data_IF_858660375990
#
_entry.id   IF_858660375990
#
_cell.length_a   1.000
_cell.length_b   1.000
_cell.length_c   1.000
_cell.angle_alpha   90.00
_cell.angle_beta   90.00
_cell.angle_gamma   90.00
#
_symmetry.space_group_name_H-M   'P 1'
#
loop_
_entity.id
_entity.type
_entity.pdbx_description
1 polymer ?
#
# COMPACT_ATOMS: atom_id res chain seq x y z
N UNK A 1 -68.49 -3.08 -74.31
CA UNK A 1 -67.68 -2.59 -72.72
C UNK A 1 -67.08 -4.29 -72.37
N UNK A 2 -65.41 -3.60 -72.88
CA UNK A 2 -64.39 -4.82 -72.09
C UNK A 2 -63.34 -4.04 -71.16
N UNK A 3 -63.65 -4.55 -69.72
CA UNK A 3 -62.24 -4.05 -69.36
C UNK A 3 -61.35 -4.76 -68.92
N UNK A 4 -60.10 -4.23 -69.46
CA UNK A 4 -58.95 -4.43 -69.25
C UNK A 4 -57.74 -3.96 -67.63
N UNK A 5 -57.78 -5.25 -67.02
CA UNK A 5 -57.26 -5.36 -65.74
C UNK A 5 -55.56 -5.62 -66.08
N UNK A 6 -55.27 -3.91 -65.76
CA UNK A 6 -53.48 -3.70 -65.48
C UNK A 6 -52.56 -5.46 -64.77
N UNK A 7 -51.85 -5.67 -65.59
CA UNK A 7 -51.51 -7.18 -64.37
C UNK A 7 -49.78 -6.37 -63.77
N UNK A 8 -49.99 -4.89 -63.08
CA UNK A 8 -49.09 -4.83 -62.50
C UNK A 8 -49.04 -3.98 -61.26
N UNK A 9 -50.19 -4.76 -60.57
CA UNK A 9 -50.13 -4.96 -59.19
C UNK A 9 -49.92 -6.06 -58.32
N UNK A 10 -49.31 -7.47 -59.30
CA UNK A 10 -49.22 -8.06 -57.91
C UNK A 10 -47.61 -8.64 -58.09
N UNK A 11 -46.55 -7.93 -58.85
CA UNK A 11 -45.15 -7.42 -58.78
C UNK A 11 -44.78 -6.52 -57.96
N UNK A 12 -45.40 -5.41 -57.75
CA UNK A 12 -45.07 -4.62 -56.65
C UNK A 12 -45.54 -5.03 -55.27
N UNK A 13 -46.08 -5.82 -55.02
CA UNK A 13 -46.48 -6.20 -53.84
C UNK A 13 -45.35 -7.49 -53.63
N UNK A 14 -44.79 -8.30 -54.09
CA UNK A 14 -43.62 -9.38 -54.15
C UNK A 14 -42.89 -8.75 -54.03
N UNK A 15 -42.11 -8.03 -54.50
CA UNK A 15 -41.17 -6.93 -54.47
C UNK A 15 -41.15 -5.99 -53.10
N UNK A 16 -42.04 -5.60 -52.51
CA UNK A 16 -41.91 -4.91 -51.04
C UNK A 16 -41.74 -6.17 -49.95
N UNK A 17 -42.71 -7.33 -49.92
CA UNK A 17 -42.46 -8.26 -49.26
C UNK A 17 -41.21 -8.67 -49.06
N UNK A 18 -39.81 -8.87 -50.05
CA UNK A 18 -39.32 -9.10 -50.35
C UNK A 18 -38.14 -8.00 -49.95
N UNK A 19 -38.14 -6.93 -49.98
CA UNK A 19 -37.60 -5.92 -49.52
C UNK A 19 -38.13 -5.86 -47.71
N UNK A 20 -39.34 -5.96 -47.61
CA UNK A 20 -39.26 -6.05 -45.73
C UNK A 20 -38.61 -7.48 -45.66
N UNK A 21 -38.35 -8.84 -45.84
CA UNK A 21 -37.80 -9.68 -45.75
C UNK A 21 -36.48 -9.55 -45.09
N UNK A 22 -35.86 -8.55 -46.76
CA UNK A 22 -34.31 -8.50 -46.39
C UNK A 22 -34.13 -7.70 -45.35
N UNK A 23 -34.62 -6.59 -45.04
CA UNK A 23 -34.98 -5.72 -43.97
C UNK A 23 -34.69 -6.25 -42.38
N UNK A 24 -35.68 -6.97 -42.28
CA UNK A 24 -35.47 -7.84 -40.84
C UNK A 24 -34.38 -8.99 -41.23
N UNK A 25 -33.99 -9.16 -42.03
CA UNK A 25 -32.90 -10.17 -41.98
C UNK A 25 -31.28 -9.32 -41.49
N UNK A 26 -31.57 -8.48 -41.38
CA UNK A 26 -30.38 -7.56 -41.56
C UNK A 26 -30.46 -6.67 -39.90
N UNK A 27 -31.77 -6.86 -39.70
CA UNK A 27 -31.63 -6.48 -38.46
C UNK A 27 -31.86 -7.98 -37.23
N UNK A 28 -31.25 -8.85 -37.60
CA UNK A 28 -30.48 -9.93 -36.90
C UNK A 28 -29.74 -9.43 -36.01
N UNK A 29 -30.35 -9.83 -34.89
CA UNK A 29 -30.21 -9.80 -33.53
C UNK A 29 -28.35 -9.81 -33.48
N UNK A 30 -27.56 -8.67 -34.01
CA UNK A 30 -26.41 -8.40 -33.39
C UNK A 30 -25.96 -8.88 -32.12
N UNK A 31 -25.68 -10.07 -31.61
CA UNK A 31 -25.08 -10.24 -30.25
C UNK A 31 -24.15 -9.10 -30.22
N UNK A 32 -24.31 -8.16 -29.62
CA UNK A 32 -22.91 -7.37 -28.91
C UNK A 32 -22.13 -7.98 -28.41
N UNK A 33 -21.08 -7.81 -29.42
CA UNK A 33 -20.05 -8.38 -28.95
C UNK A 33 -19.56 -7.60 -27.85
N UNK A 34 -19.43 -8.64 -26.51
CA UNK A 34 -19.28 -8.27 -25.01
C UNK A 34 -17.91 -7.91 -25.92
N UNK A 35 -17.17 -6.50 -25.96
CA UNK A 35 -15.51 -5.88 -26.21
C UNK A 35 -15.15 -6.14 -24.74
N UNK A 36 -13.94 -6.64 -24.37
CA UNK A 36 -13.33 -7.06 -23.55
C UNK A 36 -13.28 -5.08 -23.00
N UNK A 37 -13.96 -5.35 -21.58
CA UNK A 37 -13.82 -4.04 -20.75
C UNK A 37 -12.62 -3.60 -20.54
N UNK A 38 -11.08 -4.38 -20.66
CA UNK A 38 -9.96 -3.98 -20.09
C UNK A 38 -9.22 -3.69 -21.27
N UNK A 39 -8.33 -2.27 -20.92
CA UNK A 39 -7.27 -1.46 -21.91
C UNK A 39 -6.32 -2.05 -21.63
N UNK A 40 -5.44 -2.45 -22.87
CA UNK A 40 -4.13 -3.00 -22.63
C UNK A 40 -3.01 -1.76 -22.19
N UNK A 41 -2.28 -1.62 -21.73
CA UNK A 41 -0.77 -0.70 -21.64
C UNK A 41 0.14 -1.32 -20.23
N UNK A 42 0.88 -0.66 -20.93
CA UNK A 42 2.26 -0.78 -19.57
C UNK A 42 1.82 -0.01 -18.23
N UNK A 43 2.13 -0.72 -17.04
CA UNK A 43 2.51 -0.20 -15.87
C UNK A 43 2.36 1.36 -15.65
N UNK A 44 3.62 1.20 -16.38
CA UNK A 44 3.70 3.01 -16.58
C UNK A 44 2.51 4.22 -16.72
N UNK A 45 2.14 3.40 -18.26
CA UNK A 45 0.67 4.61 -18.65
C UNK A 45 -0.58 4.54 -18.08
N UNK A 46 -0.82 3.24 -17.37
CA UNK A 46 -1.98 3.08 -16.42
C UNK A 46 -1.82 3.75 -15.42
N UNK A 47 -0.56 3.84 -14.49
CA UNK A 47 -0.36 4.19 -13.29
C UNK A 47 -0.08 6.19 -13.07
N UNK A 48 0.69 6.66 -14.41
CA UNK A 48 0.76 8.03 -14.31
C UNK A 48 0.74 8.47 -15.50
N UNK A 49 0.09 7.67 -16.39
CA UNK A 49 -0.27 8.10 -18.14
C UNK A 49 -2.11 8.61 -17.69
N UNK A 50 -2.34 9.28 -19.44
CA UNK A 50 -3.44 9.57 -19.67
C UNK A 50 -4.51 8.43 -20.26
N UNK A 51 -4.13 7.09 -19.99
CA UNK A 51 -4.70 5.86 -20.36
C UNK A 51 -6.11 5.86 -19.78
N UNK A 52 -7.61 6.24 -21.15
CA UNK A 52 -8.76 6.32 -20.80
C UNK A 52 -8.73 4.62 -21.25
N UNK A 53 -10.03 4.33 -19.62
CA UNK A 53 -10.53 2.80 -19.52
C UNK A 53 -11.61 3.60 -19.08
N UNK A 54 -12.47 2.24 -19.30
CA UNK A 54 -14.05 2.39 -18.68
C UNK A 54 -13.94 1.81 -17.43
N UNK A 55 -14.20 2.80 -16.23
CA UNK A 55 -14.49 2.14 -14.99
C UNK A 55 -12.65 1.66 -14.68
N UNK A 56 -11.80 2.07 -15.24
CA UNK A 56 -10.15 2.21 -14.75
C UNK A 56 -9.96 0.94 -14.80
N UNK A 57 -10.42 -0.16 -15.78
CA UNK A 57 -9.74 -1.66 -16.00
C UNK A 57 -8.80 -1.52 -17.20
N UNK A 58 -7.24 -1.99 -16.63
CA UNK A 58 -6.46 -2.07 -17.42
C UNK A 58 -5.69 -3.57 -17.38
N UNK A 59 -5.57 -4.23 -18.71
CA UNK A 59 -4.70 -5.03 -19.08
C UNK A 59 -3.12 -4.74 -19.05
N UNK A 60 -2.31 -5.17 -17.91
CA UNK A 60 -0.72 -5.61 -17.65
C UNK A 60 -0.37 -6.73 -17.94
N UNK A 61 1.60 -6.46 -18.07
CA UNK A 61 2.10 -7.66 -17.99
C UNK A 61 2.07 -7.93 -16.49
N UNK A 62 2.37 -8.82 -16.20
CA UNK A 62 2.92 -9.22 -14.79
C UNK A 62 3.74 -8.52 -14.06
N UNK A 63 4.12 -7.50 -13.06
CA UNK A 63 5.22 -6.76 -12.81
C UNK A 63 5.93 -7.61 -12.00
N UNK A 64 7.36 -6.97 -11.73
CA UNK A 64 8.02 -8.13 -10.77
C UNK A 64 7.47 -7.16 -9.09
N UNK A 65 7.40 -8.28 -8.70
CA UNK A 65 7.04 -8.10 -7.04
C UNK A 65 8.40 -7.86 -6.03
N UNK A 66 8.37 -6.52 -6.01
CA UNK A 66 9.91 -6.15 -4.94
C UNK A 66 9.20 -6.65 -3.42
N UNK A 67 8.69 -6.49 -2.82
CA UNK A 67 8.15 -7.25 -1.66
C UNK A 67 6.13 -7.72 -1.48
N UNK A 68 5.69 -8.37 -1.02
CA UNK A 68 4.71 -9.09 -1.00
C UNK A 68 4.21 -9.66 0.36
N UNK A 69 3.25 -9.27 1.37
CA UNK A 69 2.56 -9.40 2.73
C UNK A 69 1.32 -9.43 2.39
N UNK A 70 0.68 -10.58 3.21
CA UNK A 70 -0.93 -10.35 3.18
C UNK A 70 -1.51 -10.65 1.81
N UNK A 71 -2.30 -9.80 1.72
CA UNK A 71 -2.92 -8.98 0.10
C UNK A 71 -2.42 -7.95 -0.38
N UNK A 72 -1.43 -7.74 -0.11
CA UNK A 72 -0.75 -6.51 -0.67
C UNK A 72 0.53 -6.55 -1.24
N UNK A 73 0.96 -6.25 -2.76
CA UNK A 73 2.60 -6.22 -2.91
C UNK A 73 2.63 -4.95 -3.03
N UNK A 74 4.28 -4.83 -3.28
CA UNK A 74 4.71 -3.84 -3.85
C UNK A 74 5.51 -3.96 -4.99
N UNK A 75 4.77 -3.10 -6.19
CA UNK A 75 5.66 -3.59 -7.54
C UNK A 75 6.42 -2.31 -7.94
N UNK A 76 7.87 -2.64 -8.47
CA UNK A 76 8.49 -1.75 -9.25
C UNK A 76 8.29 -1.37 -10.80
N UNK A 77 8.15 -0.69 -11.23
CA UNK A 77 8.95 -0.26 -12.59
C UNK A 77 9.71 1.05 -12.29
N UNK A 78 10.90 0.85 -12.68
CA UNK A 78 12.50 2.04 -12.66
C UNK A 78 11.86 2.54 -10.93
N UNK A 79 11.92 3.80 -11.12
CA UNK A 79 11.77 4.59 -9.80
C UNK A 79 9.98 4.57 -9.13
N UNK A 80 9.25 3.95 -9.99
CA UNK A 80 7.66 4.13 -9.50
C UNK A 80 7.64 2.69 -9.13
N UNK A 81 7.33 3.28 -6.99
CA UNK A 81 6.11 2.61 -6.33
C UNK A 81 4.88 2.37 -6.63
N UNK A 82 4.23 1.46 -6.66
CA UNK A 82 3.40 1.04 -7.38
C UNK A 82 2.44 0.03 -6.01
N UNK A 83 1.72 -0.24 -5.84
CA UNK A 83 0.83 -0.87 -4.98
C UNK A 83 -0.40 -2.20 -6.00
N UNK A 84 -0.01 -3.27 -5.48
CA UNK A 84 -1.03 -4.46 -6.25
C UNK A 84 -1.84 -5.10 -5.10
N UNK A 85 -3.32 -5.33 -4.79
CA UNK A 85 -3.72 -5.67 -4.00
C UNK A 85 -4.46 -7.13 -4.22
N UNK A 86 -4.52 -8.13 -4.45
CA UNK A 86 -5.22 -9.68 -4.49
C UNK A 86 -5.46 -10.43 -3.17
N UNK A 87 -6.41 -11.18 -3.03
CA UNK A 87 -6.40 -12.11 -2.09
C UNK A 87 -5.85 -12.97 -2.25
N UNK A 88 -4.83 -13.42 -0.52
CA UNK A 88 -3.47 -14.51 -0.94
C UNK A 88 -2.93 -14.29 -1.58
N UNK A 89 -2.04 -13.41 -1.61
CA UNK A 89 -1.05 -12.85 -2.62
C UNK A 89 0.39 -13.03 -2.41
N UNK A 90 0.46 -12.95 -1.14
CA UNK A 90 1.47 -13.34 -0.15
C UNK A 90 1.62 -15.18 -0.50
N UNK A 91 0.71 -16.09 -0.56
CA UNK A 91 0.82 -17.66 -1.25
C UNK A 91 1.22 -17.63 -2.89
N UNK A 92 0.53 -16.85 -3.55
CA UNK A 92 0.01 -16.82 -5.04
C UNK A 92 1.12 -15.98 -6.01
N UNK A 93 1.45 -14.82 -5.49
CA UNK A 93 2.43 -14.02 -6.07
C UNK A 93 3.23 -14.97 -7.20
N UNK A 94 3.91 -15.54 -7.05
CA UNK A 94 5.12 -16.25 -7.88
C UNK A 94 4.70 -17.04 -8.62
N UNK A 95 3.07 -17.62 -8.79
CA UNK A 95 2.39 -18.03 -10.30
C UNK A 95 1.92 -16.99 -11.10
N UNK A 96 1.93 -15.77 -10.41
CA UNK A 96 1.11 -14.92 -11.63
C UNK A 96 2.19 -14.46 -12.55
N UNK A 97 3.97 -15.01 -12.23
CA UNK A 97 5.04 -14.55 -13.50
C UNK A 97 4.70 -15.19 -14.85
N UNK A 98 4.74 -14.45 -15.90
CA UNK A 98 4.26 -14.52 -17.32
C UNK A 98 3.13 -14.27 -17.35
N UNK A 99 2.12 -13.80 -16.45
CA UNK A 99 0.81 -14.25 -17.12
C UNK A 99 0.08 -12.14 -17.29
N UNK A 100 -0.60 -12.18 -18.19
CA UNK A 100 -1.33 -10.85 -18.07
C UNK A 100 -2.20 -10.88 -16.94
N UNK A 101 -2.36 -9.68 -16.20
CA UNK A 101 -2.75 -9.21 -15.16
C UNK A 101 -4.20 -7.60 -15.55
N UNK A 102 -5.62 -8.59 -16.07
CA UNK A 102 -6.37 -7.73 -15.74
C UNK A 102 -6.55 -7.28 -14.70
N UNK A 103 -6.27 -5.85 -14.04
CA UNK A 103 -6.09 -4.82 -12.57
C UNK A 103 -7.54 -3.67 -12.61
N UNK A 104 -7.84 -3.49 -12.07
CA UNK A 104 -8.84 -2.16 -11.65
C UNK A 104 -7.75 -0.82 -10.67
N UNK A 105 -7.72 0.04 -11.09
CA UNK A 105 -7.15 0.99 -10.39
C UNK A 105 -7.76 1.87 -9.51
N UNK A 106 -7.49 1.92 -8.64
CA UNK A 106 -8.25 2.19 -7.21
C UNK A 106 -7.70 3.46 -6.98
N UNK A 107 -8.31 4.57 -5.76
CA UNK A 107 -7.93 5.56 -5.41
C UNK A 107 -8.58 5.67 -3.58
N UNK A 108 -9.00 4.59 -3.51
CA UNK A 108 -9.45 4.24 -1.82
C UNK A 108 -9.39 2.93 -1.48
N UNK A 109 -8.81 3.05 -0.39
CA UNK A 109 -8.12 3.73 0.33
C UNK A 109 -7.04 4.29 -0.19
N UNK A 110 -6.29 5.65 0.20
CA UNK A 110 -5.25 5.99 -0.29
C UNK A 110 -3.94 5.25 -0.01
N UNK A 111 -2.77 4.95 -0.48
CA UNK A 111 -2.57 5.53 -1.61
C UNK A 111 -2.81 4.96 -3.05
N UNK A 112 -3.02 5.97 -4.35
CA UNK A 112 -3.94 5.12 -5.97
C UNK A 112 -3.12 3.41 -5.83
N UNK A 113 -3.41 2.87 -5.94
CA UNK A 113 -3.41 1.30 -6.00
C UNK A 113 -4.11 0.42 -7.33
N UNK A 114 -3.64 -1.10 -7.38
CA UNK A 114 -3.97 -1.63 -8.02
C UNK A 114 -4.78 -2.95 -7.80
N UNK A 115 -5.74 -3.31 -8.09
CA UNK A 115 -6.60 -3.98 -7.47
C UNK A 115 -6.67 -5.44 -8.63
N UNK A 116 -6.12 -6.56 -8.49
CA UNK A 116 -6.10 -7.81 -9.09
C UNK A 116 -7.87 -8.05 -9.61
N UNK A 117 -8.18 -8.32 -10.53
CA UNK A 117 -9.40 -8.32 -11.08
C UNK A 117 -9.40 -9.79 -12.18
N UNK A 118 -8.34 -10.02 -13.05
CA UNK A 118 -8.27 -10.80 -14.00
C UNK A 118 -6.77 -11.36 -13.71
N UNK A 119 -6.90 -12.74 -14.17
CA UNK A 119 -5.52 -13.47 -14.40
C UNK A 119 -5.65 -14.20 -15.65
N UNK A 120 -4.78 -13.68 -17.30
CA UNK A 120 -4.60 -14.67 -18.49
C UNK A 120 -3.20 -15.11 -18.75
N UNK A 121 -3.77 -15.93 -18.99
CA UNK A 121 -2.16 -16.89 -19.70
C UNK A 121 -2.44 -17.49 -21.06
N UNK A 122 -1.41 -17.44 -21.87
CA UNK A 122 -1.49 -17.55 -22.90
C UNK A 122 -2.94 -17.07 -24.04
N UNK A 123 -3.54 -16.07 -24.02
CA UNK A 123 -4.65 -15.55 -24.30
C UNK A 123 -5.78 -15.79 -23.68
N UNK A 124 -5.74 -17.19 -22.87
CA UNK A 124 -6.67 -17.39 -22.20
C UNK A 124 -7.18 -16.96 -20.73
N UNK A 125 -8.60 -16.68 -20.03
CA UNK A 125 -9.05 -16.05 -18.56
C UNK A 125 -8.65 -17.47 -17.95
N UNK A 126 -7.81 -17.56 -17.36
CA UNK A 126 -7.80 -18.52 -16.19
C UNK A 126 -8.71 -17.92 -14.55
N UNK A 127 -8.79 -16.82 -14.23
CA UNK A 127 -9.56 -16.54 -13.10
C UNK A 127 -9.86 -15.09 -13.50
N UNK A 128 -10.93 -14.31 -12.79
CA UNK A 128 -11.48 -13.12 -13.30
C UNK A 128 -12.70 -12.59 -11.72
N UNK A 129 -13.10 -11.85 -11.87
CA UNK A 129 -13.88 -10.76 -10.68
C UNK A 129 -14.79 -12.11 -10.38
N UNK A 130 -15.27 -13.41 -11.05
CA UNK A 130 -16.00 -14.19 -10.53
C UNK A 130 -15.88 -15.37 -9.67
N UNK A 131 -14.25 -15.49 -9.92
CA UNK A 131 -13.35 -16.58 -8.99
C UNK A 131 -12.43 -16.27 -8.18
N UNK A 132 -11.81 -14.51 -8.45
CA UNK A 132 -10.71 -13.63 -7.68
C UNK A 132 -12.00 -12.75 -7.26
N UNK A 133 -12.14 -13.04 -5.80
CA UNK A 133 -12.72 -12.33 -4.76
C UNK A 133 -11.84 -10.88 -4.63
N UNK A 134 -12.12 -10.14 -4.15
CA UNK A 134 -11.58 -8.70 -3.71
C UNK A 134 -11.20 -8.95 -1.93
N UNK A 135 -9.85 -8.77 -2.07
CA UNK A 135 -9.65 -8.92 -0.55
C UNK A 135 -10.37 -7.78 0.38
N UNK A 136 -11.31 -8.86 1.86
CA UNK A 136 -12.41 -7.69 2.63
C UNK A 136 -11.44 -7.10 3.34
N UNK A 137 -9.78 -7.16 3.96
CA UNK A 137 -9.45 -6.62 4.60
C UNK A 137 -7.64 -6.12 3.59
N UNK A 138 -7.33 -5.30 3.33
CA UNK A 138 -5.50 -4.92 2.93
C UNK A 138 -4.65 -3.59 3.47
N UNK A 139 -3.92 -3.74 4.03
CA UNK A 139 -3.14 -2.83 4.33
C UNK A 139 -2.78 -1.86 3.47
N UNK A 140 -2.41 -0.13 3.34
CA UNK A 140 -1.55 0.09 2.19
C UNK A 140 -1.11 1.25 3.39
N UNK A 141 0.30 1.67 2.99
CA UNK A 141 1.03 2.65 3.92
C UNK A 141 0.78 3.99 3.00
N UNK A 142 0.27 5.09 4.21
CA UNK A 142 -0.12 6.94 3.49
C UNK A 142 1.14 7.39 3.41
N UNK A 143 0.89 7.57 2.11
CA UNK A 143 2.21 8.44 1.48
C UNK A 143 2.14 9.91 1.58
N UNK A 144 3.46 10.37 1.72
CA UNK A 144 2.70 11.89 2.03
C UNK A 144 4.19 12.57 1.04
N UNK A 145 3.54 13.44 0.44
CA UNK A 145 4.08 14.05 -0.59
C UNK A 145 5.18 14.95 -0.26
N UNK A 146 6.27 15.59 -0.85
CA UNK A 146 7.55 15.99 -0.54
C UNK A 146 7.40 17.36 0.63
N UNK A 147 6.12 18.35 -0.21
CA UNK A 147 5.70 19.48 1.00
C UNK A 147 4.75 19.40 2.16
N UNK A 148 4.91 17.74 2.15
CA UNK A 148 3.77 17.38 3.72
C UNK A 148 4.79 17.30 4.86
N UNK A 149 6.39 17.78 4.53
CA UNK A 149 7.60 16.92 5.55
C UNK A 149 8.09 18.31 5.30
N UNK A 150 8.21 18.54 6.53
CA UNK A 150 9.21 19.91 6.50
C UNK A 150 10.84 19.41 6.17
N UNK A 151 11.17 19.89 5.20
CA UNK A 151 12.95 19.05 4.76
C UNK A 151 13.94 20.05 5.63
N UNK A 152 13.32 21.62 5.82
CA UNK A 152 14.70 21.91 6.73
C UNK A 152 14.89 21.94 8.30
N UNK A 153 13.89 20.11 8.89
CA UNK A 153 13.85 19.99 10.04
C UNK A 153 15.61 19.94 10.74
N UNK A 154 16.24 19.86 11.50
CA UNK A 154 17.42 20.13 12.29
C UNK A 154 17.80 19.00 12.01
N UNK A 155 18.83 18.67 11.17
CA UNK A 155 18.90 17.08 10.96
C UNK A 155 20.26 16.69 12.51
N UNK A 156 19.91 16.81 13.75
CA UNK A 156 20.72 16.27 14.38
C UNK A 156 20.15 14.82 14.58
N UNK A 157 20.50 13.92 14.37
CA UNK A 157 20.96 12.47 14.78
C UNK A 157 19.73 12.28 15.69
N UNK A 158 18.83 11.74 16.45
CA UNK A 158 19.09 11.27 18.05
C UNK A 158 19.79 10.84 18.11
N UNK A 159 20.66 11.17 19.07
CA UNK A 159 21.80 10.75 19.41
C UNK A 159 21.47 9.88 19.91
N UNK A 160 22.42 8.52 20.35
CA UNK A 160 22.08 7.57 21.26
C UNK A 160 21.70 7.94 22.39
N UNK A 161 20.35 7.97 23.15
CA UNK A 161 19.88 8.02 24.58
C UNK A 161 20.71 7.24 25.43
N UNK A 162 21.83 7.42 25.94
CA UNK A 162 22.18 6.81 27.13
C UNK A 162 21.14 7.11 28.47
N UNK A 163 21.56 5.20 29.40
CA UNK A 163 20.24 5.10 30.04
C UNK A 163 21.17 6.06 31.46
N UNK A 164 22.09 6.66 31.78
CA UNK A 164 22.23 7.00 33.07
C UNK A 164 21.82 8.32 33.14
N UNK A 165 21.33 8.56 34.25
CA UNK A 165 20.88 9.70 34.80
C UNK A 165 20.81 11.33 34.03
N UNK A 166 22.63 11.58 33.99
CA UNK A 166 22.75 12.42 33.32
C UNK A 166 22.65 12.42 31.45
N UNK A 167 22.72 11.50 30.80
CA UNK A 167 22.22 11.51 29.77
C UNK A 167 20.51 11.37 29.27
N UNK A 168 19.86 11.04 30.17
CA UNK A 168 18.59 10.89 30.37
C UNK A 168 18.06 12.27 30.90
N UNK A 169 18.58 13.56 31.74
CA UNK A 169 18.06 14.78 31.96
C UNK A 169 18.68 15.39 30.51
N UNK A 170 19.99 15.41 30.30
CA UNK A 170 20.15 16.13 28.90
C UNK A 170 19.28 15.95 27.67
N UNK A 171 19.19 14.08 27.35
CA UNK A 171 17.76 14.10 26.31
C UNK A 171 16.13 14.38 26.94
N UNK A 172 16.00 14.81 27.94
CA UNK A 172 14.66 15.38 28.26
C UNK A 172 14.66 17.00 28.01
N UNK A 173 15.63 17.77 28.38
CA UNK A 173 15.65 19.54 27.88
C UNK A 173 15.71 19.11 26.51
N UNK A 174 16.09 18.21 25.74
CA UNK A 174 16.61 18.55 24.05
C UNK A 174 15.48 18.23 23.54
N UNK A 175 14.94 16.98 23.89
CA UNK A 175 13.86 16.37 22.84
C UNK A 175 12.70 16.63 23.49
N UNK A 176 12.60 16.18 24.45
CA UNK A 176 10.89 16.93 25.22
C UNK A 176 10.25 17.95 25.32
N UNK A 177 9.05 18.30 25.34
CA UNK A 177 8.66 19.87 25.48
C UNK A 177 8.79 20.04 26.39
N UNK A 178 8.57 21.78 26.79
CA UNK A 178 8.96 22.07 28.04
C UNK A 178 7.78 21.92 28.91
N UNK A 179 6.39 21.83 28.52
CA UNK A 179 5.42 21.55 28.83
C UNK A 179 4.28 20.74 28.37
N UNK A 180 3.70 19.90 29.18
CA UNK A 180 2.78 18.76 29.30
C UNK A 180 1.72 19.17 28.69
N UNK A 181 1.30 18.72 26.76
CA UNK A 181 0.74 19.02 26.00
C UNK A 181 1.15 20.38 24.88
N UNK A 182 2.28 20.84 25.43
CA UNK A 182 3.10 21.39 23.88
C UNK A 182 3.07 20.21 22.68
N UNK A 183 3.34 20.77 21.50
CA UNK A 183 3.93 20.16 20.38
C UNK A 183 5.21 19.32 20.47
N UNK A 184 4.88 18.27 20.46
CA UNK A 184 6.40 17.32 20.16
C UNK A 184 7.43 17.56 19.35
N UNK A 185 8.81 17.98 19.91
CA UNK A 185 9.97 18.52 19.15
C UNK A 185 10.46 17.03 18.31
N UNK A 186 10.22 17.18 16.85
CA UNK A 186 10.70 16.49 15.74
C UNK A 186 11.72 16.65 15.44
N UNK A 187 12.56 15.66 15.79
CA UNK A 187 13.97 15.31 14.65
C UNK A 187 14.12 14.76 13.38
N UNK A 188 15.53 14.50 13.07
CA UNK A 188 15.43 13.54 11.71
C UNK A 188 16.81 12.72 12.25
N UNK A 189 16.34 11.59 12.21
CA UNK A 189 17.15 10.47 12.77
C UNK A 189 18.07 9.39 11.47
N UNK A 190 18.51 8.34 11.55
CA UNK A 190 18.75 7.20 10.73
C UNK A 190 19.11 5.96 12.12
N UNK A 191 17.99 5.19 12.01
CA UNK A 191 18.20 3.90 12.89
C UNK A 191 18.85 2.31 11.86
N UNK A 192 20.05 2.34 12.10
CA UNK A 192 20.86 1.00 11.41
C UNK A 192 19.71 -0.11 11.88
N UNK A 193 19.29 -0.31 13.26
CA UNK A 193 18.90 -1.44 14.04
C UNK A 193 17.51 -0.87 14.64
N UNK A 194 16.78 -2.10 14.35
CA UNK A 194 15.52 -1.95 14.81
C UNK A 194 14.68 -3.41 14.61
N UNK A 195 13.93 -3.57 15.75
CA UNK A 195 13.60 -5.15 15.85
C UNK A 195 11.53 -5.00 16.26
N UNK A 196 11.08 -6.05 15.76
CA UNK A 196 9.76 -6.35 16.03
C UNK A 196 9.91 -7.51 16.99
N UNK A 197 9.94 -7.57 18.44
CA UNK A 197 9.80 -8.40 19.64
C UNK A 197 8.34 -7.82 20.98
N UNK A 198 8.67 -9.20 21.58
CA UNK A 198 7.37 -9.32 22.66
C UNK A 198 7.94 -8.43 23.29
N UNK A 199 7.18 -7.25 24.08
CA UNK A 199 7.41 -6.38 24.69
C UNK A 199 8.01 -6.41 25.83
N UNK A 200 9.13 -5.30 26.08
CA UNK A 200 10.41 -5.71 27.23
C UNK A 200 9.67 -5.64 28.98
N UNK A 201 8.43 -4.93 28.96
CA UNK A 201 7.35 -4.67 29.91
C UNK A 201 6.45 -6.48 30.44
N UNK A 202 6.28 -7.18 29.36
CA UNK A 202 5.57 -8.05 29.70
C UNK A 202 5.93 -9.48 31.24
N UNK A 203 5.06 -9.54 31.51
CA UNK A 203 5.60 -10.51 32.77
C UNK A 203 6.49 -12.03 32.29
N UNK A 204 7.40 -12.01 33.43
CA UNK A 204 8.14 -13.19 33.27
C UNK A 204 7.47 -14.77 32.81
N UNK A 205 7.93 -15.33 31.91
CA UNK A 205 6.94 -16.54 31.71
C UNK A 205 5.69 -16.71 30.84
N UNK A 206 5.32 -15.40 30.64
CA UNK A 206 4.27 -14.64 29.88
C UNK A 206 4.42 -15.70 28.11
N UNK A 207 3.63 -15.97 27.75
CA UNK A 207 3.45 -16.64 26.21
C UNK A 207 3.08 -15.04 25.68
N UNK A 208 3.81 -14.54 24.94
CA UNK A 208 3.28 -13.19 23.87
C UNK A 208 2.19 -13.46 23.06
N UNK A 209 1.27 -12.57 22.71
CA UNK A 209 0.11 -12.78 22.01
C UNK A 209 0.22 -12.09 20.39
N UNK A 210 -0.26 -11.78 19.49
CA UNK A 210 0.20 -11.09 18.51
C UNK A 210 0.49 -9.40 19.28
N UNK A 211 -0.73 -9.24 19.89
CA UNK A 211 -0.80 -7.43 20.15
C UNK A 211 0.34 -7.56 21.34
N UNK A 212 0.99 -8.36 21.97
CA UNK A 212 2.35 -7.84 22.86
C UNK A 212 3.55 -7.56 21.99
N UNK A 213 3.68 -7.64 20.62
CA UNK A 213 4.88 -7.11 20.25
C UNK A 213 5.09 -5.74 19.78
N UNK A 214 6.10 -5.19 20.08
CA UNK A 214 6.33 -3.75 19.54
C UNK A 214 7.53 -3.81 18.74
N UNK A 215 7.56 -2.28 18.29
CA UNK A 215 8.90 -2.30 17.47
C UNK A 215 9.56 -1.47 18.41
N UNK A 216 10.83 -1.74 17.93
CA UNK A 216 12.05 -0.57 18.89
C UNK A 216 13.19 -0.36 18.04
N UNK A 217 13.82 0.58 18.34
CA UNK A 217 14.70 1.31 17.36
C UNK A 217 15.99 1.35 18.23
N UNK A 218 16.74 0.52 17.98
CA UNK A 218 18.09 0.39 18.46
C UNK A 218 19.53 1.29 18.19
N UNK A 219 19.87 1.68 18.93
CA UNK A 219 21.36 2.22 19.49
C UNK A 219 22.18 1.13 19.74
N UNK A 220 23.41 2.05 20.04
CA UNK A 220 24.47 0.84 20.51
C UNK A 220 24.25 0.40 22.01
N UNK A 221 23.87 0.99 23.07
CA UNK A 221 23.45 0.75 24.30
C UNK A 221 21.68 0.69 24.77
N UNK A 222 20.87 1.43 23.95
CA UNK A 222 19.58 1.97 24.57
C UNK A 222 18.91 1.49 23.22
N UNK A 223 17.91 1.35 23.71
CA UNK A 223 16.35 1.36 22.46
C UNK A 223 15.40 2.22 22.73
N UNK A 224 14.39 2.59 21.54
CA UNK A 224 13.36 3.03 22.35
C UNK A 224 12.41 2.48 21.92
N UNK A 225 11.10 2.37 22.63
CA UNK A 225 10.13 1.67 21.84
C UNK A 225 9.42 2.51 21.11
N UNK A 226 8.89 2.13 20.03
CA UNK A 226 7.95 2.77 19.32
C UNK A 226 6.47 2.74 19.24
N UNK A 227 5.93 3.65 19.79
CA UNK A 227 4.76 4.09 20.20
C UNK A 227 3.75 4.29 19.58
N UNK A 228 2.63 4.25 18.61
CA UNK A 228 1.93 5.18 18.21
C UNK A 228 2.25 4.98 16.89
N UNK A 229 2.09 3.83 16.19
CA UNK A 229 2.40 3.71 14.45
C UNK A 229 0.62 3.04 13.61
N UNK A 230 0.81 3.60 12.55
CA UNK A 230 0.15 3.37 11.37
C UNK A 230 -0.14 1.77 11.26
N UNK A 231 -0.91 1.50 10.67
CA UNK A 231 -0.81 -0.26 10.71
C UNK A 231 -0.18 -0.15 9.08
N UNK A 232 -0.15 0.58 8.05
CA UNK A 232 0.78 1.07 7.06
C UNK A 232 1.97 1.57 7.41
N UNK A 233 2.03 2.38 7.93
CA UNK A 233 3.74 2.26 8.42
C UNK A 233 4.18 1.05 9.04
N UNK A 234 3.41 0.26 10.58
CA UNK A 234 3.74 -1.17 10.48
C UNK A 234 4.42 -1.96 9.16
N UNK A 235 3.43 -2.25 8.14
CA UNK A 235 3.57 -3.15 7.24
C UNK A 235 5.25 -2.85 6.19
N UNK A 236 5.22 -1.38 6.66
CA UNK A 236 6.59 -1.18 5.64
C UNK A 236 7.46 -1.23 6.48
N UNK A 237 7.58 -1.00 8.09
CA UNK A 237 8.64 -1.57 9.11
C UNK A 237 9.34 -2.89 8.89
N UNK A 238 8.23 -3.90 8.60
CA UNK A 238 8.52 -5.31 7.77
C UNK A 238 9.38 -5.20 6.82
N UNK A 239 8.74 -4.68 5.88
CA UNK A 239 9.63 -4.29 4.69
C UNK A 239 10.82 -4.03 4.58
N UNK A 240 10.92 -3.29 5.64
CA UNK A 240 12.37 -2.35 5.83
C UNK A 240 13.61 -3.25 6.24
N UNK A 241 12.91 -4.12 7.66
CA UNK A 241 13.16 -5.44 8.09
C UNK A 241 13.54 -6.13 7.54
N UNK A 242 12.81 -6.73 6.73
CA UNK A 242 13.19 -8.24 5.92
C UNK A 242 14.33 -7.76 4.42
N UNK A 243 14.39 -6.63 4.00
CA UNK A 243 15.03 -6.27 3.63
C UNK A 243 16.32 -5.49 4.14
N UNK A 244 16.83 -5.90 5.50
CA UNK A 244 17.67 -5.23 6.04
C UNK A 244 18.60 -4.03 5.74
N UNK A 245 17.06 -3.19 5.77
CA UNK A 245 17.40 -1.29 5.31
C UNK A 245 16.44 -0.57 6.49
N UNK A 246 18.03 0.54 6.71
CA UNK A 246 17.80 1.60 7.60
C UNK A 246 16.37 1.72 8.00
N UNK A 247 16.12 2.19 8.94
CA UNK A 247 15.01 3.41 9.28
C UNK A 247 15.35 4.82 9.66
N UNK A 248 15.19 5.46 8.61
CA UNK A 248 15.09 7.11 8.32
C UNK A 248 14.09 7.43 8.11
N UNK A 249 13.98 8.70 9.23
CA UNK A 249 12.53 9.23 8.91
C UNK A 249 12.97 10.51 10.06
N UNK A 250 11.66 10.95 10.92
CA UNK A 250 11.29 11.86 11.56
C UNK A 250 11.04 11.41 12.85
N UNK A 251 11.17 11.67 14.01
CA UNK A 251 11.18 11.21 14.86
C UNK A 251 10.30 12.27 16.20
N UNK A 252 9.53 11.32 17.29
CA UNK A 252 9.08 12.77 18.18
C UNK A 252 9.28 12.01 19.57
N UNK A 253 10.18 12.23 20.18
CA UNK A 253 10.01 11.52 21.77
C UNK A 253 9.12 12.07 22.75
N UNK A 254 8.23 10.18 22.89
CA UNK A 254 7.36 10.93 23.42
C UNK A 254 7.47 10.61 25.12
N UNK A 255 7.95 10.23 25.68
CA UNK A 255 8.54 9.53 27.26
C UNK A 255 10.03 9.14 27.63
N UNK A 256 10.53 9.52 28.76
CA UNK A 256 11.86 8.91 29.34
C UNK A 256 11.39 7.86 30.17
N UNK A 257 12.13 7.02 30.80
CA UNK A 257 11.64 6.07 31.80
C UNK A 257 12.52 6.93 33.07
N UNK A 258 12.01 7.08 33.48
CA UNK A 258 12.39 8.40 34.97
C UNK A 258 13.20 7.44 36.06
N UNK A 259 12.63 5.80 36.19
CA UNK A 259 13.16 4.90 37.42
C UNK A 259 14.58 4.23 36.75
N UNK A 260 15.53 4.35 37.38
CA UNK A 260 16.90 3.98 37.05
C UNK A 260 16.70 2.47 37.00
N UNK A 261 16.19 1.88 38.17
CA UNK A 261 15.88 0.87 38.44
C UNK A 261 15.66 -0.20 37.28
N UNK A 262 14.29 0.43 36.26
CA UNK A 262 14.10 0.31 34.94
C UNK A 262 15.09 -0.05 33.71
N UNK A 263 15.60 1.38 33.94
CA UNK A 263 16.71 1.91 32.45
C UNK A 263 17.72 0.95 32.49
N UNK A 264 18.06 0.64 33.97
CA UNK A 264 19.40 -0.13 34.13
C UNK A 264 19.57 -1.97 33.39
N UNK A 265 18.10 -2.11 33.68
CA UNK A 265 17.79 -3.34 32.81
C UNK A 265 18.03 -3.93 31.55
N UNK A 266 18.78 -4.87 31.26
CA UNK A 266 19.37 -5.01 29.90
C UNK A 266 18.30 -5.98 29.11
N UNK A 267 18.47 -5.88 28.07
CA UNK A 267 17.02 -6.67 27.47
C UNK A 267 17.53 -7.38 26.27
N UNK A 268 18.22 -8.67 26.02
CA UNK A 268 18.40 -9.51 24.74
C UNK A 268 18.33 -8.75 23.36
N UNK A 269 19.09 -7.84 22.63
CA UNK A 269 19.20 -7.93 21.24
C UNK A 269 18.65 -6.20 21.43
N UNK A 270 18.00 -5.83 22.41
CA UNK A 270 17.56 -4.27 22.25
C UNK A 270 18.32 -3.52 22.93
N UNK A 271 19.71 -3.91 24.11
CA UNK A 271 20.14 -3.24 25.04
C UNK A 271 19.12 -2.68 26.30
N UNK A 272 19.49 -1.45 26.47
CA UNK A 272 19.00 -0.16 27.91
C UNK A 272 17.53 0.17 27.06
N UNK A 273 15.98 -0.26 27.42
CA UNK A 273 15.20 0.40 26.97
C UNK A 273 14.67 1.34 27.83
N UNK A 274 15.05 2.52 27.34
CA UNK A 274 15.25 4.39 27.96
C UNK A 274 13.90 5.00 27.63
N UNK A 275 12.98 5.03 26.46
CA UNK A 275 11.89 5.62 26.41
C UNK A 275 11.00 5.17 25.33
N UNK A 276 10.23 5.83 25.27
CA UNK A 276 9.03 5.54 23.94
C UNK A 276 9.16 7.05 23.08
N UNK A 277 9.11 6.57 21.16
CA UNK A 277 9.57 6.91 20.42
C UNK A 277 7.79 6.88 19.28
N UNK A 278 7.78 8.37 18.60
CA UNK A 278 6.75 7.84 17.62
C UNK A 278 7.69 8.52 16.18
N UNK A 279 7.38 7.43 15.63
CA UNK A 279 7.93 7.78 13.92
C UNK A 279 6.85 8.45 13.28
N UNK A 280 7.11 9.66 12.96
CA UNK A 280 6.37 10.93 12.30
C UNK A 280 6.22 10.40 11.14
N UNK A 281 7.21 10.13 10.25
CA UNK A 281 7.74 9.28 8.82
C UNK A 281 8.69 8.93 8.59
N UNK A 282 8.86 8.61 7.90
CA UNK A 282 9.96 7.41 7.42
C UNK A 282 10.13 7.44 5.95
N UNK A 283 11.35 7.02 5.11
CA UNK A 283 11.84 7.45 4.03
C UNK A 283 11.35 5.66 3.28
N UNK A 284 11.52 5.36 2.45
CA UNK A 284 11.38 4.53 1.70
C UNK A 284 11.63 4.70 -0.14
N UNK A 285 12.67 4.55 -0.68
CA UNK A 285 13.12 5.16 -1.76
C UNK A 285 13.14 6.76 -2.35
N UNK A 286 12.04 6.92 -2.56
CA UNK A 286 11.75 8.66 -3.11
C UNK A 286 10.52 8.83 -2.60
N UNK A 287 9.92 8.33 -1.61
CA UNK A 287 8.40 8.32 -1.09
C UNK A 287 9.04 8.70 0.62
N UNK A 288 7.87 9.23 1.45
CA UNK A 288 7.63 9.45 2.85
C UNK A 288 6.31 8.62 2.94
N UNK A 289 6.40 7.89 3.97
CA UNK A 289 5.99 7.09 4.22
C UNK A 289 4.95 7.92 5.94
N UNK A 290 4.07 8.01 6.06
CA UNK A 290 3.23 8.95 7.51
C UNK A 290 3.24 7.17 8.56
N UNK A 291 4.15 7.73 9.86
CA UNK A 291 4.12 6.65 10.94
C UNK A 291 3.08 7.12 11.63
N UNK A 292 2.50 8.38 11.76
CA UNK A 292 1.16 8.49 12.58
C UNK A 292 1.06 9.39 11.57
N UNK A 293 -0.89 8.86 12.24
CA UNK A 293 -1.91 9.71 11.73
C UNK A 293 -2.13 11.17 12.91
N UNK A 294 -1.89 11.93 12.86
CA UNK A 294 -2.63 12.97 13.84
C UNK A 294 -4.10 13.44 12.96
N UNK A 295 -5.00 12.92 13.97
CA UNK A 295 -6.67 13.02 13.83
C UNK A 295 -7.05 13.92 13.62
N UNK A 296 -6.39 15.31 14.45
CA UNK A 296 -6.86 16.31 14.18
C UNK A 296 -6.41 17.55 12.89
N UNK A 297 -6.02 16.66 12.06
CA UNK A 297 -5.80 17.27 10.77
C UNK A 297 -6.77 16.63 9.70
#
# INVERSE_FOLDING_TARGET
>A
MFGATSPRRPVAILLLVMLAVTLIGLAGCGKKEIADPYVYDSLRRVTRGDTLSVKFRFEIDAPAFEYVRGNTAIIRDGNLLEFLVAEDLESNHQRLAGTLLGVRKTFTPQPTHLVLERIKRNGVVEADTTTLHRPAHYTLPRLLRAGAIEQNMPGAPLPEIGFKANEIDEARATFLPEKEGDELKTVKSAFANFAYRPRHDLAEGATPSPEDYAWYLIGDTSALEVVQLTEGAEWMLHLLKDKDLPVIGAFSLISLEEEWSKRRVEHPGLGHVVGTVRIDWFQYANTYVEGFENKDR
#
